data_IF_420002830690
#
_entry.id   IF_420002830690
#
_cell.length_a   1.000
_cell.length_b   1.000
_cell.length_c   1.000
_cell.angle_alpha   90.00
_cell.angle_beta   90.00
_cell.angle_gamma   90.00
#
_symmetry.space_group_name_H-M   'P 1'
#
loop_
_entity.id
_entity.type
_entity.pdbx_description
1 polymer ?
#
# COMPACT_ATOMS: atom_id res chain seq x y z
N UNK A 1 -3.90 11.01 -14.21
CA UNK A 1 -3.42 9.89 -13.72
C UNK A 1 -4.70 9.59 -12.52
N UNK A 2 -5.43 8.02 -12.46
CA UNK A 2 -6.39 7.84 -11.28
C UNK A 2 -5.53 7.64 -9.95
N UNK A 3 -5.96 7.52 -8.74
CA UNK A 3 -5.39 8.07 -7.74
C UNK A 3 -4.58 6.29 -7.81
N UNK A 4 -5.37 5.22 -8.09
CA UNK A 4 -4.84 3.79 -8.10
C UNK A 4 -3.64 3.85 -8.99
N UNK A 5 -3.40 4.48 -10.19
CA UNK A 5 -2.42 4.86 -10.96
C UNK A 5 -1.51 5.90 -9.98
N UNK A 6 -1.78 5.96 -9.47
CA UNK A 6 -0.63 7.24 -9.37
C UNK A 6 0.07 6.31 -7.95
N UNK A 7 -1.22 5.42 -7.14
CA UNK A 7 0.03 4.59 -5.87
C UNK A 7 0.50 3.69 -6.95
N UNK A 8 0.39 2.81 -8.05
CA UNK A 8 1.20 2.19 -8.37
C UNK A 8 2.58 2.87 -9.04
N UNK A 9 2.41 3.99 -9.75
CA UNK A 9 3.57 4.73 -9.83
C UNK A 9 4.42 4.49 -8.84
N UNK A 10 3.63 4.91 -7.96
CA UNK A 10 4.97 5.30 -6.47
C UNK A 10 5.51 4.29 -6.37
N UNK A 11 4.98 2.82 -5.56
CA UNK A 11 5.57 1.95 -5.23
C UNK A 11 6.24 1.70 -6.04
N UNK A 12 6.01 1.08 -7.67
CA UNK A 12 7.07 0.92 -8.99
C UNK A 12 7.97 1.73 -8.72
N UNK A 13 7.83 2.73 -9.02
CA UNK A 13 9.08 3.80 -9.34
C UNK A 13 9.78 4.14 -7.90
N UNK A 14 9.66 3.73 -6.47
CA UNK A 14 10.11 4.22 -5.44
C UNK A 14 9.87 5.70 -5.64
N UNK A 15 8.62 6.55 -6.10
CA UNK A 15 9.08 7.88 -5.99
C UNK A 15 8.32 8.35 -4.45
N UNK A 16 9.18 8.12 -3.51
CA UNK A 16 9.27 8.96 -2.03
C UNK A 16 8.50 10.68 -2.12
N UNK A 17 9.32 11.14 -2.78
CA UNK A 17 8.76 12.92 -3.23
C UNK A 17 7.64 12.91 -3.29
N UNK A 18 6.60 11.81 -4.40
CA UNK A 18 5.37 12.05 -4.90
C UNK A 18 4.16 11.68 -3.58
N UNK A 19 4.82 10.53 -2.98
CA UNK A 19 4.11 9.83 -2.31
C UNK A 19 4.28 11.13 -0.90
N UNK A 20 4.93 11.79 -0.52
CA UNK A 20 5.18 12.82 0.36
C UNK A 20 4.25 13.68 0.18
N UNK A 21 4.39 14.37 -0.84
CA UNK A 21 3.42 15.72 -1.36
C UNK A 21 2.15 15.13 -1.04
N UNK A 22 1.85 13.89 -1.86
CA UNK A 22 0.60 13.07 -1.81
C UNK A 22 -0.66 12.92 -0.50
N UNK A 23 0.50 13.04 0.82
CA UNK A 23 0.13 12.72 2.06
C UNK A 23 -0.38 13.70 2.92
N UNK A 24 -1.65 13.89 3.26
CA UNK A 24 -1.75 15.18 4.37
C UNK A 24 -1.09 15.06 5.68
N UNK A 25 -0.81 16.45 5.78
CA UNK A 25 -0.46 17.21 7.07
C UNK A 25 -0.29 15.93 8.04
N UNK A 26 -2.10 15.49 8.74
CA UNK A 26 -2.89 14.68 9.62
C UNK A 26 -3.01 13.27 8.93
N UNK A 27 -2.32 12.99 8.41
CA UNK A 27 -2.90 11.67 7.58
C UNK A 27 -2.21 10.30 8.52
N UNK A 28 -2.95 9.36 9.11
CA UNK A 28 -3.18 8.05 9.70
C UNK A 28 -2.54 7.17 8.45
N UNK A 29 -2.24 5.90 9.09
CA UNK A 29 -2.09 4.71 8.51
C UNK A 29 -1.98 3.43 9.24
N UNK A 30 -3.48 3.15 9.28
CA UNK A 30 -3.23 1.29 10.31
C UNK A 30 -3.35 0.44 9.42
N UNK A 31 -1.95 -0.05 10.61
CA UNK A 31 -1.98 -1.27 9.88
C UNK A 31 -2.38 -2.61 10.80
N UNK A 32 -3.19 -3.41 9.98
CA UNK A 32 -3.65 -4.53 11.35
C UNK A 32 -3.97 -3.83 12.72
N UNK A 33 -3.18 -4.07 13.67
CA UNK A 33 -3.76 -3.65 15.23
C UNK A 33 -2.84 -2.30 15.51
N UNK A 34 -1.83 -1.80 14.42
CA UNK A 34 -0.96 -1.05 14.65
C UNK A 34 -0.92 0.58 13.87
N UNK A 35 -1.11 1.48 14.74
CA UNK A 35 -1.50 2.51 13.44
C UNK A 35 -0.19 3.67 13.70
N UNK A 36 0.04 4.26 12.93
CA UNK A 36 1.21 5.09 12.26
C UNK A 36 1.06 6.57 11.92
N UNK A 37 1.37 7.08 12.35
CA UNK A 37 1.31 8.92 12.46
C UNK A 37 2.16 8.98 10.74
N UNK A 38 1.69 10.08 10.30
CA UNK A 38 1.91 10.66 8.61
C UNK A 38 3.75 10.32 9.02
N UNK A 39 4.72 11.26 10.30
CA UNK A 39 5.86 10.88 10.22
C UNK A 39 6.65 9.54 10.12
N UNK A 40 6.07 8.57 10.57
CA UNK A 40 6.27 7.45 11.19
C UNK A 40 6.02 6.76 10.13
N UNK A 41 4.86 6.64 9.13
CA UNK A 41 4.38 6.15 7.82
C UNK A 41 5.78 6.30 6.93
N UNK A 42 6.40 7.79 6.84
CA UNK A 42 7.22 8.10 5.53
C UNK A 42 8.14 7.65 5.70
N UNK A 43 8.73 7.84 7.04
CA UNK A 43 9.92 7.20 7.40
C UNK A 43 10.07 5.73 6.88
N UNK A 44 9.06 5.11 7.55
CA UNK A 44 8.81 3.45 7.12
C UNK A 44 9.27 3.19 5.71
N UNK A 45 8.09 4.01 4.86
CA UNK A 45 8.09 4.00 3.21
C UNK A 45 9.17 3.99 3.09
N UNK A 46 10.12 5.42 3.14
CA UNK A 46 11.72 5.45 3.15
C UNK A 46 12.46 4.54 2.89
N UNK A 47 12.50 3.98 4.07
CA UNK A 47 13.33 2.61 4.29
C UNK A 47 13.02 1.96 3.34
N UNK A 48 11.23 1.77 2.94
CA UNK A 48 11.31 0.58 1.90
C UNK A 48 11.62 0.55 0.69
N UNK A 49 11.57 2.18 -0.01
CA UNK A 49 12.16 2.58 -0.91
C UNK A 49 13.71 2.66 -1.01
N UNK A 50 14.30 2.29 -0.02
CA UNK A 50 15.60 2.06 -0.18
C UNK A 50 16.27 0.68 -0.35
N UNK A 51 15.30 -0.17 -0.40
CA UNK A 51 15.90 -1.62 -0.61
C UNK A 51 15.87 -1.97 -2.36
N UNK A 52 17.16 -2.44 -2.50
CA UNK A 52 17.28 -3.02 -3.88
C UNK A 52 16.25 -3.92 -4.68
N UNK A 53 15.42 -4.38 -4.25
CA UNK A 53 14.26 -5.34 -4.46
C UNK A 53 13.10 -4.11 -5.17
N UNK A 54 12.70 -4.52 -6.56
CA UNK A 54 11.17 -4.06 -6.92
C UNK A 54 10.25 -4.10 -6.18
N UNK A 55 9.21 -3.56 -6.41
CA UNK A 55 7.90 -3.87 -6.27
C UNK A 55 7.76 -5.08 -7.13
N UNK A 56 8.09 -5.06 -8.50
CA UNK A 56 7.19 -6.73 -9.29
C UNK A 56 7.93 -7.89 -8.93
N UNK A 57 9.08 -7.50 -7.65
CA UNK A 57 9.55 -8.85 -7.43
C UNK A 57 8.85 -9.96 -6.39
N UNK A 58 7.55 -8.88 -5.26
CA UNK A 58 7.24 -8.71 -4.36
C UNK A 58 5.89 -8.84 -3.77
N UNK A 59 5.33 -7.93 -5.43
CA UNK A 59 3.87 -7.37 -5.56
C UNK A 59 3.11 -8.72 -6.56
N UNK A 60 2.37 -8.88 -6.65
CA UNK A 60 1.45 -10.14 -7.36
C UNK A 60 -0.14 -9.53 -7.45
N UNK A 61 -0.75 -9.66 -8.91
CA UNK A 61 -1.65 -9.40 -9.03
C UNK A 61 -2.59 -8.90 -8.10
N UNK A 62 -2.32 -7.16 -8.43
CA UNK A 62 -2.74 -5.64 -7.95
C UNK A 62 -3.63 -5.72 -8.81
N UNK A 63 -5.05 -5.25 -8.13
CA UNK A 63 -6.37 -4.41 -8.48
C UNK A 63 -6.85 -3.51 -8.12
N UNK A 64 -7.46 -2.51 -8.34
CA UNK A 64 -8.40 -1.59 -8.30
C UNK A 64 -9.63 -2.31 -7.82
N UNK A 65 -10.16 -2.45 -6.58
CA UNK A 65 -11.62 -2.50 -6.45
C UNK A 65 -12.43 -1.99 -6.75
N UNK A 66 -12.48 -0.46 -6.10
CA UNK A 66 -13.32 0.43 -6.28
C UNK A 66 -12.59 1.44 -6.04
N UNK A 67 -12.83 2.77 -6.96
CA UNK A 67 -12.32 4.36 -6.86
C UNK A 67 -13.30 5.42 -7.42
N UNK A 68 -13.26 6.17 -6.19
CA UNK A 68 -13.91 7.41 -6.37
C UNK A 68 -13.12 8.65 -5.73
N UNK A 69 -14.10 9.83 -6.38
CA UNK A 69 -13.07 11.24 -5.26
C UNK A 69 -12.52 10.95 -4.04
N UNK A 70 -13.59 10.59 -3.38
CA UNK A 70 -13.41 10.16 -1.77
C UNK A 70 -12.29 9.02 -1.52
N UNK A 71 -12.48 8.11 -1.99
CA UNK A 71 -11.59 6.61 -1.70
C UNK A 71 -11.32 5.94 -2.74
N UNK A 72 -10.16 4.94 -2.03
CA UNK A 72 -10.11 4.03 -3.53
C UNK A 72 -9.57 2.43 -2.91
N UNK A 73 -9.82 1.63 -2.79
CA UNK A 73 -9.81 0.21 -2.67
C UNK A 73 -8.96 -0.72 -3.42
N UNK A 74 -8.33 -1.03 -2.73
CA UNK A 74 -7.18 -2.20 -3.59
C UNK A 74 -6.75 -3.41 -2.94
N UNK A 75 -6.27 -4.54 -3.51
CA UNK A 75 -5.68 -5.47 -3.20
C UNK A 75 -4.78 -6.23 -3.98
N UNK A 76 -3.80 -7.10 -3.44
CA UNK A 76 -2.77 -7.18 -3.96
C UNK A 76 -2.07 -8.31 -3.22
N UNK A 77 -1.54 -9.30 -3.62
CA UNK A 77 -1.00 -10.58 -3.33
C UNK A 77 0.63 -9.76 -3.04
N UNK A 78 1.50 -10.02 -2.06
CA UNK A 78 2.31 -9.55 -1.36
C UNK A 78 3.23 -10.58 -0.65
N UNK A 79 4.45 -10.73 -1.24
CA UNK A 79 5.33 -11.80 -0.14
C UNK A 79 6.37 -10.67 1.06
N UNK A 80 6.19 -11.32 2.13
CA UNK A 80 6.39 -10.47 3.39
C UNK A 80 7.74 -10.95 3.25
N UNK A 81 8.71 -10.61 4.54
CA UNK A 81 10.15 -10.94 4.69
C UNK A 81 10.49 -12.21 5.27
N UNK A 82 9.15 -12.98 5.99
CA UNK A 82 8.94 -14.15 6.47
C UNK A 82 8.79 -14.83 5.17
N UNK A 83 9.01 -14.40 3.78
CA UNK A 83 8.76 -15.54 2.97
C UNK A 83 7.64 -15.92 2.48
N UNK A 84 6.72 -15.72 3.31
CA UNK A 84 5.14 -16.01 3.07
C UNK A 84 4.57 -15.02 2.00
N UNK A 85 3.27 -15.75 1.28
CA UNK A 85 2.56 -14.51 0.82
C UNK A 85 1.43 -14.47 1.09
N UNK A 86 1.33 -13.03 1.61
CA UNK A 86 0.04 -12.95 2.31
C UNK A 86 -1.38 -12.13 0.70
N UNK A 87 -2.39 -12.06 1.63
CA UNK A 87 -3.34 -11.40 0.46
C UNK A 87 -3.42 -9.78 1.33
N UNK A 88 -3.31 -8.63 0.81
CA UNK A 88 -3.70 -7.39 0.77
C UNK A 88 -4.39 -6.26 0.86
N UNK A 89 -5.29 -5.92 1.55
CA UNK A 89 -6.34 -5.65 0.97
C UNK A 89 -6.62 -4.22 1.69
N UNK A 90 -6.24 -3.12 1.15
CA UNK A 90 -6.59 -2.05 1.67
C UNK A 90 -7.65 -0.98 1.41
N UNK A 91 -7.83 0.32 2.26
CA UNK A 91 -8.73 1.55 1.47
C UNK A 91 -8.29 2.91 1.79
N UNK A 92 -8.08 3.61 1.47
CA UNK A 92 -7.54 5.14 1.03
C UNK A 92 -8.63 5.99 1.42
N UNK A 93 -8.27 6.97 2.31
CA UNK A 93 -10.11 7.80 2.13
C UNK A 93 -9.19 9.12 1.66
N UNK A 94 -9.18 10.08 1.00
CA UNK A 94 -8.63 10.99 0.80
C UNK A 94 -9.56 12.79 0.87
N UNK A 95 -8.49 13.23 1.30
CA UNK A 95 -9.27 14.79 1.94
C UNK A 95 -10.19 15.82 0.81
N UNK A 96 -10.45 16.51 1.11
CA UNK A 96 -11.13 17.82 0.14
C UNK A 96 -9.84 18.39 -0.85
N UNK A 97 -8.68 18.43 -0.53
CA UNK A 97 -7.51 18.58 -1.23
C UNK A 97 -7.03 17.55 -2.20
N UNK A 98 -7.81 16.49 -2.21
CA UNK A 98 -7.57 15.03 -3.13
C UNK A 98 -6.02 14.36 -2.55
N UNK A 99 -5.58 14.48 -1.40
CA UNK A 99 -4.74 14.41 -0.48
C UNK A 99 -4.89 13.17 -0.04
N UNK A 100 -4.22 12.03 0.45
CA UNK A 100 -5.08 10.93 1.29
C UNK A 100 -4.44 11.15 2.66
N UNK A 101 -5.59 10.58 3.28
CA UNK A 101 -5.87 11.39 4.31
C UNK A 101 -6.01 10.32 5.55
N UNK A 102 -6.46 9.07 5.32
CA UNK A 102 -6.61 7.68 6.02
C UNK A 102 -6.22 6.66 4.78
N UNK A 103 -5.65 5.46 5.69
CA UNK A 103 -5.01 4.56 4.94
C UNK A 103 -5.30 3.57 5.96
N UNK A 104 -6.13 2.09 5.65
CA UNK A 104 -6.50 0.97 6.37
C UNK A 104 -5.99 -0.06 5.55
N UNK A 105 -4.85 -1.21 5.95
CA UNK A 105 -4.64 -2.07 5.55
C UNK A 105 -4.67 -2.87 6.03
N UNK A 106 -5.29 -4.59 6.29
CA UNK A 106 -5.10 -5.87 6.48
C UNK A 106 -4.37 -6.70 5.50
N UNK A 107 -3.48 -7.92 6.10
CA UNK A 107 -3.27 -8.84 5.81
C UNK A 107 -3.46 -10.19 6.36
N UNK A 108 -3.98 -10.84 5.48
CA UNK A 108 -4.10 -12.35 5.49
C UNK A 108 -2.94 -13.38 4.85
N UNK A 109 -2.78 -14.35 5.64
CA UNK A 109 -2.00 -15.25 5.11
C UNK A 109 -2.17 -16.09 4.21
N UNK A 110 -1.90 -16.23 3.05
CA UNK A 110 -2.36 -17.52 2.26
C UNK A 110 -1.93 -18.34 1.80
N UNK A 111 -2.31 -19.22 2.49
CA UNK A 111 -2.07 -21.00 2.22
C UNK A 111 -2.27 -21.89 0.91
N UNK A 112 -1.04 -21.75 0.58
CA UNK A 112 -1.08 -22.85 -0.87
C UNK A 112 -0.97 -24.09 -0.52
N UNK A 113 -2.24 -24.52 -0.67
CA UNK A 113 -2.63 -25.71 -0.64
C UNK A 113 -2.02 -27.06 -1.81
N UNK A 114 -1.26 -27.31 -1.06
CA UNK A 114 0.10 -28.43 -2.01
C UNK A 114 -1.13 -29.13 -2.34
N UNK A 115 -1.74 -29.38 -3.27
CA UNK A 115 -2.62 -30.53 -4.29
C UNK A 115 -1.68 -31.46 -4.55
N UNK A 116 -1.20 -32.49 -3.42
CA UNK A 116 -0.15 -33.57 -3.90
C UNK A 116 -1.14 -34.75 -3.65
N UNK A 117 -2.19 -34.53 -4.67
CA UNK A 117 -2.22 -36.09 -5.13
C UNK A 117 -2.32 -36.76 -6.08
#
# INVERSE_FOLDING_TARGET
>A
MTSYEKMIHILHNKDFELLEDWVADDYFFVFESQMWTRDEFLERMKDFFSRSEKASDFMFEEKCLYENEDCMNYTRLERQEDGEMYRVVGMVLKNSDGKIWRSIERITKVEVKNDTN
#
